data_IF_813339659571
#
_entry.id   IF_813339659571
#
_cell.length_a   1.000
_cell.length_b   1.000
_cell.length_c   1.000
_cell.angle_alpha   90.00
_cell.angle_beta   90.00
_cell.angle_gamma   90.00
#
_symmetry.space_group_name_H-M   'P 1'
#
loop_
_entity.id
_entity.type
_entity.pdbx_description
1 polymer ?
#
# COMPACT_ATOMS: atom_id res chain seq x y z
N UNK A 1 -25.38 -9.73 -34.23
CA UNK A 1 -25.25 -9.37 -32.91
C UNK A 1 -26.38 -8.36 -32.88
N UNK A 2 -27.38 -8.78 -32.90
CA UNK A 2 -28.55 -7.67 -32.82
C UNK A 2 -29.42 -8.64 -31.70
N UNK A 3 -29.61 -7.24 -30.90
CA UNK A 3 -30.03 -7.54 -29.28
C UNK A 3 -29.56 -8.28 -27.86
N UNK A 4 -28.37 -8.00 -27.66
CA UNK A 4 -27.51 -8.22 -26.11
C UNK A 4 -28.62 -6.80 -25.48
N UNK A 5 -29.00 -6.84 -24.62
CA UNK A 5 -29.23 -6.06 -23.30
C UNK A 5 -28.50 -5.32 -22.76
N UNK A 6 -27.34 -5.99 -22.67
CA UNK A 6 -26.34 -5.77 -21.74
C UNK A 6 -25.11 -4.63 -22.64
N UNK A 7 -24.19 -4.04 -22.30
CA UNK A 7 -23.30 -3.24 -22.84
C UNK A 7 -22.57 -3.77 -22.28
N UNK A 8 -21.30 -4.03 -23.09
CA UNK A 8 -20.00 -4.68 -22.45
C UNK A 8 -18.95 -3.32 -23.19
N UNK A 9 -18.51 -2.83 -21.68
CA UNK A 9 -17.38 -1.81 -22.12
C UNK A 9 -16.19 -2.30 -21.37
N UNK A 10 -15.07 -1.57 -22.47
CA UNK A 10 -13.39 -2.55 -22.36
C UNK A 10 -13.12 -1.05 -21.84
N UNK A 11 -12.20 -1.04 -20.82
CA UNK A 11 -11.38 0.18 -19.82
C UNK A 11 -10.13 -0.40 -19.96
N UNK A 12 -9.11 0.27 -20.66
CA UNK A 12 -7.82 0.54 -20.46
C UNK A 12 -7.43 1.24 -19.26
N UNK A 13 -7.16 1.46 -18.20
CA UNK A 13 -7.01 2.36 -17.26
C UNK A 13 -8.07 3.66 -17.63
N UNK A 14 -7.30 4.67 -16.58
CA UNK A 14 -8.20 5.79 -16.69
C UNK A 14 -7.10 7.12 -17.75
N UNK A 15 -7.45 8.00 -18.04
CA UNK A 15 -6.70 9.20 -18.28
C UNK A 15 -6.08 10.05 -17.75
N UNK A 16 -5.84 11.13 -18.04
CA UNK A 16 -5.18 12.29 -17.59
C UNK A 16 -6.16 13.24 -16.32
N UNK A 17 -7.54 12.88 -16.56
CA UNK A 17 -8.28 13.83 -16.51
C UNK A 17 -9.02 12.88 -15.00
N UNK A 18 -9.29 11.33 -15.31
CA UNK A 18 -9.79 10.69 -14.31
C UNK A 18 -8.76 10.67 -13.58
N UNK A 19 -7.23 10.79 -13.61
CA UNK A 19 -6.54 11.45 -12.52
C UNK A 19 -6.48 12.58 -11.86
N UNK A 20 -6.98 13.73 -12.33
CA UNK A 20 -7.30 14.79 -11.91
C UNK A 20 -8.42 14.43 -10.48
N UNK A 21 -9.92 13.94 -11.57
CA UNK A 21 -10.74 13.78 -10.74
C UNK A 21 -10.34 12.85 -9.54
N UNK A 22 -10.10 11.94 -9.12
CA UNK A 22 -9.95 11.07 -8.53
C UNK A 22 -8.55 11.87 -7.38
N UNK A 23 -7.58 12.56 -7.54
CA UNK A 23 -6.97 13.35 -6.71
C UNK A 23 -7.88 14.77 -5.96
N UNK A 24 -8.59 15.06 -6.68
CA UNK A 24 -9.57 15.85 -6.07
C UNK A 24 -11.05 15.38 -5.45
N UNK A 25 -10.92 14.11 -5.33
CA UNK A 25 -11.98 13.26 -4.31
C UNK A 25 -10.57 12.69 -3.11
N UNK A 26 -10.08 12.48 -3.15
CA UNK A 26 -8.56 12.32 -1.79
C UNK A 26 -9.03 13.67 -1.56
N UNK A 27 -8.23 14.95 -1.82
CA UNK A 27 -8.26 16.12 -1.85
C UNK A 27 -9.58 16.29 -0.46
N UNK A 28 -10.84 15.95 -1.06
CA UNK A 28 -11.99 16.22 -0.22
C UNK A 28 -11.99 15.02 0.95
N UNK A 29 -11.08 13.84 0.87
CA UNK A 29 -11.46 12.98 2.02
C UNK A 29 -11.68 11.85 1.86
N UNK A 30 -11.51 10.83 0.40
CA UNK A 30 -11.71 9.84 -0.33
C UNK A 30 -10.06 9.14 0.29
N UNK A 31 -10.14 8.40 1.77
CA UNK A 31 -8.88 7.63 2.20
C UNK A 31 -8.90 6.68 1.56
N UNK A 32 -7.70 6.54 0.88
CA UNK A 32 -7.07 5.14 -0.05
C UNK A 32 -6.17 4.32 0.41
N UNK A 33 -5.84 4.77 2.17
CA UNK A 33 -4.89 4.30 3.02
C UNK A 33 -4.69 2.94 3.26
N UNK A 34 -6.69 2.55 3.32
CA UNK A 34 -7.24 0.97 3.16
C UNK A 34 -6.53 -0.06 1.87
N UNK A 35 -6.01 0.46 0.69
CA UNK A 35 -5.20 -0.02 0.01
C UNK A 35 -3.74 -0.61 -0.31
N UNK A 36 -2.83 -0.01 1.05
CA UNK A 36 -1.74 -0.22 1.37
C UNK A 36 -1.80 -1.19 1.77
N UNK A 37 -1.14 -2.66 2.04
CA UNK A 37 -0.91 -3.70 2.82
C UNK A 37 0.59 -4.31 3.06
N UNK A 38 1.29 -3.63 2.06
CA UNK A 38 2.98 -4.05 2.63
C UNK A 38 3.62 -3.14 2.25
N UNK A 39 4.71 -2.52 3.18
CA UNK A 39 6.04 -1.61 3.22
C UNK A 39 7.05 -2.21 2.92
N UNK A 40 7.99 -1.44 2.23
CA UNK A 40 9.27 -1.99 2.17
C UNK A 40 10.35 -1.06 1.08
N UNK A 41 11.16 -1.87 1.12
CA UNK A 41 12.69 -0.92 0.72
C UNK A 41 13.16 -1.09 -0.79
N UNK A 42 14.04 -0.32 -1.34
CA UNK A 42 13.95 -0.38 -2.77
C UNK A 42 14.55 -1.71 -3.14
N UNK A 43 15.32 -2.42 -1.91
CA UNK A 43 16.13 -3.66 -1.95
C UNK A 43 15.03 -4.90 -2.53
N UNK A 44 13.75 -4.50 -1.84
CA UNK A 44 12.20 -5.72 -2.20
C UNK A 44 11.84 -6.21 -3.21
N UNK A 45 12.02 -4.42 -4.49
CA UNK A 45 11.62 -4.59 -6.32
C UNK A 45 12.08 -5.79 -6.47
N UNK A 46 13.13 -6.44 -6.71
CA UNK A 46 13.20 -7.56 -7.41
C UNK A 46 12.31 -8.58 -7.24
N UNK A 47 12.37 -9.16 -5.75
CA UNK A 47 11.50 -10.32 -5.60
C UNK A 47 10.39 -9.68 -5.76
N UNK A 48 9.67 -9.12 -4.97
CA UNK A 48 8.16 -8.38 -5.11
C UNK A 48 7.80 -8.56 -6.40
N UNK A 49 8.58 -8.29 -7.13
CA UNK A 49 8.37 -7.94 -8.84
C UNK A 49 7.89 -9.26 -9.78
N UNK A 50 9.31 -10.00 -9.35
CA UNK A 50 8.76 -11.71 -9.90
C UNK A 50 7.73 -12.27 -9.24
N UNK A 51 7.67 -12.35 -7.79
CA UNK A 51 6.83 -13.20 -7.14
C UNK A 51 5.49 -12.55 -6.99
N UNK A 52 5.25 -11.44 -7.51
CA UNK A 52 3.68 -10.46 -7.18
C UNK A 52 2.79 -11.53 -6.91
N UNK A 53 2.19 -12.57 -7.96
CA UNK A 53 1.31 -13.12 -8.20
C UNK A 53 0.76 -13.89 -6.58
N UNK A 54 1.96 -14.63 -6.16
CA UNK A 54 1.97 -15.45 -4.89
C UNK A 54 1.92 -14.23 -3.72
N UNK A 55 2.37 -12.98 -3.92
CA UNK A 55 1.96 -11.90 -3.05
C UNK A 55 0.53 -11.56 -2.34
N UNK A 56 0.13 -12.00 -1.57
CA UNK A 56 -1.30 -11.59 -1.50
C UNK A 56 -1.49 -10.03 -1.03
N UNK A 57 -2.85 -9.63 -0.81
CA UNK A 57 -2.85 -8.19 -0.55
C UNK A 57 -3.21 -6.83 -1.26
N UNK A 58 -3.13 -5.62 -1.26
CA UNK A 58 -3.24 -4.49 -2.44
C UNK A 58 -1.98 -4.05 -2.56
N UNK A 59 -1.62 -2.64 -2.23
CA UNK A 59 -0.48 -1.70 -2.80
C UNK A 59 0.35 -2.56 -2.28
N UNK A 60 1.67 -2.24 -2.16
CA UNK A 60 3.05 -2.58 -2.06
C UNK A 60 3.64 -1.19 -2.08
N UNK A 61 4.25 -0.39 -1.08
CA UNK A 61 4.20 0.60 -1.13
C UNK A 61 5.91 0.43 -1.00
N UNK A 62 6.46 1.47 -1.46
CA UNK A 62 8.07 1.22 -1.57
C UNK A 62 8.98 2.49 -1.21
N UNK A 63 9.66 2.42 -0.28
CA UNK A 63 10.27 3.38 -0.20
C UNK A 63 11.99 3.67 -0.36
N UNK A 64 12.06 3.89 -1.65
CA UNK A 64 13.35 4.29 -2.53
C UNK A 64 14.62 4.50 -1.83
N UNK A 65 15.15 4.85 -0.58
CA UNK A 65 15.97 5.29 0.03
C UNK A 65 16.07 4.56 1.14
N UNK A 66 15.12 3.48 1.92
CA UNK A 66 15.45 2.17 2.42
C UNK A 66 15.51 0.93 1.80
N UNK A 67 16.61 0.13 2.76
CA UNK A 67 16.82 -1.01 2.38
C UNK A 67 16.25 -1.59 3.83
N UNK A 68 15.23 -2.67 3.49
CA UNK A 68 13.37 -3.29 4.00
C UNK A 68 13.37 -4.33 3.75
N UNK A 69 12.94 -5.33 4.10
CA UNK A 69 11.86 -6.70 3.09
C UNK A 69 10.67 -5.79 3.01
N UNK A 70 10.09 -6.57 2.36
CA UNK A 70 8.47 -6.83 2.01
C UNK A 70 7.85 -6.79 3.60
N UNK A 71 7.19 -6.31 4.08
CA UNK A 71 6.27 -6.57 4.99
C UNK A 71 5.09 -6.13 4.80
N UNK A 72 4.16 -6.97 5.19
CA UNK A 72 3.02 -6.95 5.77
C UNK A 72 2.64 -6.49 6.69
N UNK A 73 1.80 -5.17 6.80
CA UNK A 73 1.21 -4.47 8.07
C UNK A 73 1.10 -5.37 9.09
N UNK A 74 -0.09 -6.59 8.83
CA UNK A 74 -0.66 -7.20 9.48
C UNK A 74 0.35 -7.96 9.75
N UNK A 75 1.30 -8.60 9.73
CA UNK A 75 2.81 -9.25 10.02
C UNK A 75 3.71 -8.01 11.15
N UNK A 76 3.75 -6.99 11.12
CA UNK A 76 4.32 -5.99 11.90
C UNK A 76 4.57 -6.48 13.57
N UNK A 77 3.48 -7.32 14.06
CA UNK A 77 3.59 -7.48 15.29
C UNK A 77 4.80 -8.77 15.73
N UNK A 78 4.58 -9.31 14.83
CA UNK A 78 5.76 -10.70 14.74
C UNK A 78 7.01 -9.78 14.31
N UNK A 79 7.23 -9.13 13.24
CA UNK A 79 8.06 -8.60 12.98
C UNK A 79 8.85 -8.05 14.36
N UNK A 80 8.06 -7.59 15.29
CA UNK A 80 8.62 -6.78 16.66
C UNK A 80 9.74 -8.10 17.54
N UNK A 81 9.01 -9.16 17.12
CA UNK A 81 9.84 -9.76 17.68
C UNK A 81 11.52 -9.95 17.81
N UNK A 82 11.74 -9.68 16.39
CA UNK A 82 12.83 -9.30 15.93
C UNK A 82 13.82 -8.18 16.37
N UNK A 83 12.93 -7.01 15.66
CA UNK A 83 13.10 -5.97 15.35
C UNK A 83 12.26 -4.58 15.91
N UNK A 84 12.71 -3.96 17.15
CA UNK A 84 11.76 -2.86 17.67
C UNK A 84 10.71 -1.93 17.15
N UNK A 85 11.33 -1.63 15.80
CA UNK A 85 10.77 -0.71 15.19
C UNK A 85 9.37 -1.22 14.93
N UNK A 86 9.02 -2.18 14.47
CA UNK A 86 8.08 -3.29 13.99
C UNK A 86 7.02 -3.04 15.02
N UNK A 87 7.63 -3.08 16.59
CA UNK A 87 6.79 -2.84 17.65
C UNK A 87 5.69 -1.56 17.71
N UNK A 88 6.68 -0.52 17.52
CA UNK A 88 6.10 0.84 17.27
C UNK A 88 5.29 1.24 15.98
N UNK A 89 5.49 0.69 14.90
CA UNK A 89 4.52 0.49 13.61
C UNK A 89 3.15 0.12 13.85
N UNK A 90 3.55 -1.23 14.60
CA UNK A 90 1.88 -2.08 14.69
C UNK A 90 1.34 -1.41 15.64
N UNK A 91 2.14 -0.62 16.82
CA UNK A 91 1.01 0.65 17.83
C UNK A 91 0.55 1.37 16.79
N UNK A 92 0.92 2.39 16.23
CA UNK A 92 0.56 3.14 15.39
C UNK A 92 -0.61 2.68 14.38
N UNK A 93 -0.19 1.43 13.53
CA UNK A 93 -1.59 1.19 12.90
C UNK A 93 -2.36 0.62 13.47
N UNK A 94 -1.91 0.30 14.63
CA UNK A 94 -3.50 -0.77 15.42
C UNK A 94 -4.85 0.26 15.94
N UNK A 95 -3.75 2.09 16.46
CA UNK A 95 -4.47 3.08 16.20
C UNK A 95 -5.01 3.50 15.20
N UNK A 96 -4.70 3.64 14.24
CA UNK A 96 -5.51 3.89 12.48
C UNK A 96 -5.73 2.90 11.97
N UNK A 97 -6.82 1.92 13.02
CA UNK A 97 -7.82 1.12 12.16
C UNK A 97 -6.93 -0.25 11.55
N UNK A 98 -5.72 -0.64 11.78
CA UNK A 98 -4.82 -1.30 11.09
C UNK A 98 -4.36 -0.59 9.90
N UNK A 99 -4.41 0.46 9.51
CA UNK A 99 -3.71 1.22 8.17
C UNK A 99 -2.88 1.71 8.23
N UNK A 100 -2.00 2.00 7.25
CA UNK A 100 -0.99 2.95 7.01
C UNK A 100 -1.27 4.01 6.93
N UNK A 101 -0.39 4.72 8.09
CA UNK A 101 -0.75 6.31 8.07
C UNK A 101 0.23 7.47 8.28
N UNK A 102 0.51 8.60 8.37
CA UNK A 102 1.14 9.58 8.18
C UNK A 102 1.93 9.95 9.49
N UNK A 103 1.87 9.43 10.08
CA UNK A 103 2.42 8.83 11.88
C UNK A 103 3.69 7.62 11.26
N UNK A 104 2.93 6.71 11.24
CA UNK A 104 3.75 5.28 10.76
C UNK A 104 4.91 5.59 10.03
N UNK A 105 4.67 6.64 8.92
CA UNK A 105 5.76 6.93 7.87
C UNK A 105 6.44 7.81 8.33
N UNK A 106 6.28 8.70 9.15
CA UNK A 106 7.25 9.94 10.03
C UNK A 106 7.88 9.18 11.11
N UNK A 107 7.66 7.58 11.74
CA UNK A 107 8.31 6.93 12.51
C UNK A 107 9.48 6.32 11.32
N UNK A 108 9.00 5.71 10.55
CA UNK A 108 9.81 4.80 9.71
C UNK A 108 11.19 6.06 9.07
N UNK A 109 10.79 7.31 8.55
CA UNK A 109 11.56 7.92 8.00
C UNK A 109 12.57 8.00 8.57
N UNK A 110 12.52 8.58 10.30
CA UNK A 110 13.28 8.86 11.19
C UNK A 110 14.11 7.88 11.31
N UNK A 111 13.52 6.52 11.85
CA UNK A 111 14.33 5.16 12.71
C UNK A 111 14.75 4.25 11.39
N UNK A 112 14.22 4.37 10.21
CA UNK A 112 14.42 3.04 8.92
C UNK A 112 15.85 3.51 8.59
#
# INVERSE_FOLDING_TARGET
VHYAFTHIVGTSGGNTDDIKESLALMEKGMDTSGLITHIGGLDAVPEATLNLPNIPGGKKLIYTHLEMPLAAITDFRKLGEENPLFIDLADICDHHDGLWSVEAEELLLKEG
#
